data_IF_260573162209
#
_entry.id   IF_260573162209
#
_cell.length_a   1.000
_cell.length_b   1.000
_cell.length_c   1.000
_cell.angle_alpha   90.00
_cell.angle_beta   90.00
_cell.angle_gamma   90.00
#
_symmetry.space_group_name_H-M   'P 1'
#
loop_
_entity.id
_entity.type
_entity.pdbx_description
1 polymer ?
#
# COMPACT_ATOMS: atom_id res chain seq x y z
N UNK A 1 19.56 7.89 6.70
CA UNK A 1 19.23 7.62 5.70
C UNK A 1 18.21 8.63 4.70
N UNK A 2 18.96 8.69 3.62
CA UNK A 2 17.79 9.67 2.80
C UNK A 2 17.41 9.11 1.79
N UNK A 3 16.16 9.40 1.32
CA UNK A 3 15.30 9.08 0.38
C UNK A 3 15.39 11.08 -0.95
N UNK A 4 15.96 11.14 -1.73
CA UNK A 4 16.06 12.08 -2.74
C UNK A 4 15.10 12.27 -3.38
N UNK A 5 14.49 13.07 -3.47
CA UNK A 5 13.45 13.47 -4.67
C UNK A 5 13.60 15.05 -5.02
N UNK A 6 14.04 15.05 -6.64
CA UNK A 6 14.14 15.64 -7.39
C UNK A 6 13.16 16.10 -8.22
N UNK A 7 12.82 17.33 -8.27
CA UNK A 7 11.53 17.58 -9.21
C UNK A 7 12.20 17.76 -10.35
N UNK A 8 11.12 17.06 -11.31
CA UNK A 8 11.17 17.32 -12.99
C UNK A 8 9.95 18.30 -13.56
N UNK A 9 9.70 19.00 -12.74
CA UNK A 9 9.14 20.16 -13.06
C UNK A 9 8.33 20.97 -12.75
N UNK A 10 8.15 22.37 -12.73
CA UNK A 10 7.88 23.17 -11.74
C UNK A 10 6.66 23.36 -10.61
N UNK A 11 5.74 22.39 -10.80
CA UNK A 11 4.91 22.08 -9.62
C UNK A 11 4.44 20.58 -9.92
N UNK A 12 5.06 19.95 -9.31
CA UNK A 12 5.37 18.30 -9.18
C UNK A 12 4.08 18.09 -8.02
N UNK A 13 3.33 17.12 -8.15
CA UNK A 13 2.13 16.25 -7.73
C UNK A 13 3.34 16.05 -6.63
N UNK A 14 2.12 16.70 -4.99
CA UNK A 14 2.75 16.19 -3.52
C UNK A 14 3.04 15.25 -3.50
N UNK A 15 3.65 15.14 -2.88
CA UNK A 15 4.29 13.83 -1.34
C UNK A 15 3.89 13.74 -0.19
N UNK A 16 3.02 12.94 0.20
CA UNK A 16 2.39 12.76 1.74
C UNK A 16 2.84 11.11 2.15
N UNK A 17 3.15 11.00 3.20
CA UNK A 17 3.53 10.11 3.96
C UNK A 17 2.38 9.23 4.20
N UNK A 18 1.83 8.01 4.04
CA UNK A 18 0.78 7.05 3.63
C UNK A 18 -0.32 7.11 4.72
N UNK A 19 -1.23 7.42 4.39
CA UNK A 19 -2.41 7.68 5.18
C UNK A 19 -3.03 6.69 6.02
N UNK A 20 -3.33 6.26 6.72
CA UNK A 20 -3.91 4.74 7.24
C UNK A 20 -5.30 4.96 6.97
N UNK A 21 -6.41 5.97 6.36
CA UNK A 21 -7.51 5.90 6.44
C UNK A 21 -7.66 5.39 4.72
N UNK A 22 -8.66 4.95 4.60
CA UNK A 22 -9.59 3.85 3.57
C UNK A 22 -11.05 4.32 3.72
N UNK A 23 -11.69 4.69 2.08
CA UNK A 23 -12.73 4.61 2.26
C UNK A 23 -13.88 3.28 2.71
N UNK A 24 -13.61 2.52 2.05
CA UNK A 24 -14.02 1.47 2.11
C UNK A 24 -14.23 0.56 3.74
N UNK A 25 -13.23 0.93 4.78
CA UNK A 25 -12.64 1.04 6.06
C UNK A 25 -13.86 1.77 6.40
N UNK A 26 -13.64 3.13 6.58
CA UNK A 26 -14.78 4.19 6.90
C UNK A 26 -16.21 3.89 7.08
N UNK A 27 -16.55 3.13 5.81
CA UNK A 27 -17.72 2.56 5.73
C UNK A 27 -18.71 1.39 6.67
N UNK A 28 -17.91 1.01 7.04
CA UNK A 28 -18.04 -0.22 8.73
C UNK A 28 -18.01 0.57 9.89
N UNK A 29 -19.27 0.71 10.07
CA UNK A 29 -19.86 1.61 11.70
C UNK A 29 -18.84 1.44 12.78
N UNK A 30 -18.50 0.31 12.79
CA UNK A 30 -17.47 -0.05 14.10
C UNK A 30 -15.85 -0.02 13.78
N UNK A 31 -15.72 0.80 12.72
CA UNK A 31 -14.22 0.65 12.18
C UNK A 31 -13.57 -0.77 11.89
N UNK A 32 -14.49 -1.94 11.74
CA UNK A 32 -14.01 -3.08 12.02
C UNK A 32 -12.38 -3.50 11.91
N UNK A 33 -12.25 -3.12 10.20
CA UNK A 33 -10.92 -3.50 9.09
C UNK A 33 -9.81 -2.71 10.10
N UNK A 34 -9.83 -1.85 11.01
CA UNK A 34 -8.70 -1.30 11.09
C UNK A 34 -8.40 -1.74 12.59
N UNK A 35 -9.37 -3.08 12.71
CA UNK A 35 -8.34 -3.69 13.97
C UNK A 35 -7.65 -4.86 13.72
N UNK A 36 -7.49 -4.90 11.80
CA UNK A 36 -6.35 -5.50 11.84
C UNK A 36 -5.10 -5.10 10.88
N UNK A 37 -3.84 -4.89 12.02
CA UNK A 37 -2.76 -4.66 11.77
C UNK A 37 -1.84 -4.70 10.74
N UNK A 38 -1.90 -5.90 9.96
CA UNK A 38 -1.64 -5.96 9.04
C UNK A 38 -1.93 -4.79 7.58
N UNK A 39 -3.02 -4.38 7.60
CA UNK A 39 -3.80 -3.47 6.90
C UNK A 39 -3.22 -2.43 7.14
N UNK A 40 -3.58 -2.21 8.31
CA UNK A 40 -3.19 -0.35 8.32
C UNK A 40 -1.46 -0.54 8.57
N UNK A 41 -0.75 -0.80 8.99
CA UNK A 41 0.27 -1.28 8.82
C UNK A 41 1.09 -0.81 7.11
N UNK A 42 0.42 -1.90 6.34
CA UNK A 42 0.50 -1.55 4.61
C UNK A 42 -0.08 -0.28 4.02
N UNK A 43 -1.29 0.36 4.89
CA UNK A 43 -1.51 1.59 4.24
C UNK A 43 -0.42 2.70 4.57
N UNK A 44 0.92 2.21 5.77
CA UNK A 44 1.60 3.46 6.34
C UNK A 44 2.90 3.44 6.15
N UNK A 45 3.18 1.79 5.37
CA UNK A 45 4.66 1.76 5.28
C UNK A 45 5.35 2.29 3.97
N UNK A 46 4.73 3.83 3.30
CA UNK A 46 5.22 4.30 2.08
C UNK A 46 4.89 5.83 2.15
N UNK A 47 5.24 6.14 0.75
CA UNK A 47 4.68 7.44 0.66
C UNK A 47 3.27 7.24 -0.88
N UNK A 48 2.61 8.81 -0.69
CA UNK A 48 1.32 8.94 -1.48
C UNK A 48 1.87 10.16 -2.50
N UNK A 49 2.07 9.51 -3.53
CA UNK A 49 1.88 10.92 -4.94
C UNK A 49 0.57 10.91 -5.33
N UNK A 50 -0.08 12.54 -4.71
CA UNK A 50 -1.45 12.79 -4.85
C UNK A 50 -1.89 13.03 -6.73
N UNK A 51 -2.87 13.30 -6.78
CA UNK A 51 -3.53 13.65 -8.41
C UNK A 51 -3.28 15.37 -7.91
N UNK A 52 -2.79 16.11 -8.97
CA UNK A 52 -2.78 17.55 -8.63
C UNK A 52 -4.04 18.12 -8.70
N UNK A 53 -4.83 17.72 -9.96
CA UNK A 53 -6.00 18.13 -10.30
C UNK A 53 -7.03 16.71 -10.17
N UNK A 54 -8.24 16.85 -10.61
CA UNK A 54 -9.05 15.94 -10.75
C UNK A 54 -9.52 15.57 -12.54
N UNK A 55 -9.67 14.74 -12.61
CA UNK A 55 -9.94 14.04 -14.07
C UNK A 55 -10.34 12.98 -14.18
N UNK A 56 -11.22 12.68 -15.05
CA UNK A 56 -11.67 11.29 -16.18
C UNK A 56 -10.85 10.93 -17.05
N UNK A 57 -10.70 9.81 -17.04
CA UNK A 57 -10.16 8.92 -17.93
C UNK A 57 -11.20 8.06 -18.83
N UNK A 58 -11.56 8.01 -19.87
CA UNK A 58 -12.31 6.62 -20.39
C UNK A 58 -11.82 6.27 -21.70
N UNK A 59 -11.87 5.18 -21.40
CA UNK A 59 -11.46 4.08 -21.86
C UNK A 59 -12.80 3.21 -23.04
N UNK A 60 -12.30 3.60 -24.09
CA UNK A 60 -13.34 2.64 -25.24
C UNK A 60 -13.64 1.24 -25.64
N UNK A 61 -12.64 0.80 -25.20
CA UNK A 61 -12.27 -0.62 -25.12
C UNK A 61 -11.21 -1.21 -26.57
N UNK A 62 -10.88 -0.43 -27.47
CA UNK A 62 -9.71 -0.35 -28.32
C UNK A 62 -8.42 -0.42 -27.42
N UNK A 63 -7.18 -0.62 -29.13
CA UNK A 63 -6.07 -1.35 -28.60
C UNK A 63 -5.11 -0.24 -28.44
N UNK A 64 -5.03 1.24 -29.14
CA UNK A 64 -4.48 2.22 -29.47
C UNK A 64 -4.58 3.18 -28.23
N UNK A 65 -3.47 4.19 -28.24
CA UNK A 65 -3.62 4.99 -26.78
C UNK A 65 -4.28 6.26 -27.09
N UNK A 66 -5.06 6.53 -28.24
CA UNK A 66 -5.53 7.47 -28.47
C UNK A 66 -7.48 6.68 -27.91
N UNK A 67 -7.48 5.55 -27.62
CA UNK A 67 -8.71 4.85 -27.12
C UNK A 67 -8.83 5.38 -25.56
N UNK A 68 -7.95 6.00 -25.21
CA UNK A 68 -8.56 6.34 -23.43
C UNK A 68 -8.33 8.00 -23.96
N UNK A 69 -9.15 8.51 -23.67
CA UNK A 69 -9.49 9.90 -23.61
C UNK A 69 -9.54 10.50 -22.06
N UNK A 70 -8.83 11.77 -21.91
CA UNK A 70 -8.55 12.35 -20.49
C UNK A 70 -9.09 13.64 -20.42
N UNK A 71 -10.00 13.96 -19.27
CA UNK A 71 -10.71 15.13 -19.36
C UNK A 71 -10.24 15.73 -17.81
N UNK A 72 -9.84 16.61 -17.91
CA UNK A 72 -9.40 17.53 -16.57
C UNK A 72 -10.72 18.22 -15.81
N UNK A 73 -10.72 18.30 -14.89
CA UNK A 73 -11.80 19.21 -14.13
C UNK A 73 -12.04 20.93 -14.58
N UNK A 74 -10.65 20.99 -14.42
CA UNK A 74 -10.43 22.74 -15.11
C UNK A 74 -9.07 22.52 -15.58
N UNK A 75 -8.68 23.55 -16.64
CA UNK A 75 -7.55 23.75 -16.76
C UNK A 75 -6.52 23.64 -16.18
N UNK A 76 -5.66 23.08 -16.29
CA UNK A 76 -4.24 22.46 -15.93
C UNK A 76 -2.96 22.38 -16.85
N UNK A 77 -1.84 23.32 -16.31
CA UNK A 77 -0.53 23.31 -16.81
C UNK A 77 -0.29 22.18 -16.92
N UNK A 78 0.63 21.30 -17.73
CA UNK A 78 1.16 20.20 -17.40
C UNK A 78 0.11 18.77 -17.63
N UNK A 79 -0.97 18.94 -17.46
CA UNK A 79 -1.99 18.40 -17.90
C UNK A 79 -1.71 17.03 -18.58
N UNK A 80 -1.37 17.51 -19.81
CA UNK A 80 -0.85 16.07 -21.06
C UNK A 80 0.00 15.26 -20.71
N UNK A 81 1.21 16.10 -19.93
CA UNK A 81 2.50 15.44 -19.17
C UNK A 81 2.32 14.62 -18.09
N UNK A 82 1.28 14.80 -17.31
CA UNK A 82 1.21 14.19 -15.52
C UNK A 82 0.23 12.66 -16.15
N UNK A 83 -0.46 13.19 -16.93
CA UNK A 83 -1.20 12.10 -17.82
C UNK A 83 -1.43 11.49 -18.76
N UNK A 84 -1.11 10.05 -19.20
CA UNK A 84 -1.24 10.29 -20.79
C UNK A 84 -1.69 8.43 -20.96
N UNK A 85 -1.83 7.67 -21.97
CA UNK A 85 -1.63 6.17 -22.41
C UNK A 85 -0.19 6.00 -23.09
N UNK A 86 1.03 5.33 -22.43
CA UNK A 86 1.82 4.97 -23.07
C UNK A 86 1.55 3.30 -23.22
N UNK A 87 1.37 2.64 -22.98
CA UNK A 87 1.43 1.18 -23.10
C UNK A 87 -0.01 1.08 -24.01
N UNK A 88 -0.91 1.66 -24.47
CA UNK A 88 -2.38 1.67 -24.80
C UNK A 88 -2.98 0.40 -24.29
N UNK A 89 -4.02 0.21 -24.97
CA UNK A 89 -5.23 -1.33 -24.22
C UNK A 89 -5.56 -0.61 -23.17
N UNK A 90 -6.05 0.60 -22.68
CA UNK A 90 -6.75 0.75 -21.33
C UNK A 90 -5.55 1.09 -20.65
N UNK A 91 -4.23 1.65 -20.77
CA UNK A 91 -3.40 1.24 -19.87
C UNK A 91 -3.47 3.23 -19.45
N UNK A 92 -3.45 3.69 -18.15
CA UNK A 92 -3.60 4.99 -18.12
C UNK A 92 -1.68 5.01 -17.15
N UNK A 93 -0.78 6.03 -17.60
CA UNK A 93 0.27 6.52 -17.24
C UNK A 93 0.27 7.44 -17.22
N UNK A 94 1.09 7.78 -15.48
CA UNK A 94 1.08 9.07 -14.31
C UNK A 94 2.48 9.15 -14.32
N UNK A 95 3.16 10.28 -14.76
CA UNK A 95 4.18 10.73 -14.52
C UNK A 95 4.25 11.39 -12.78
N UNK A 96 5.57 10.64 -12.26
CA UNK A 96 5.71 10.89 -10.87
C UNK A 96 5.91 12.33 -10.64
N UNK A 97 6.57 13.06 -11.73
CA UNK A 97 7.08 14.56 -11.53
C UNK A 97 8.32 14.46 -10.59
N UNK A 98 8.76 13.32 -10.66
CA UNK A 98 10.38 13.57 -9.88
C UNK A 98 11.47 12.51 -10.38
N UNK A 99 12.55 12.76 -10.33
CA UNK A 99 13.67 11.77 -10.13
C UNK A 99 13.54 11.42 -8.90
N UNK A 100 14.35 9.99 -8.37
CA UNK A 100 14.35 9.76 -7.32
C UNK A 100 15.48 8.73 -7.05
N UNK A 101 16.41 9.08 -5.88
CA UNK A 101 17.46 8.80 -5.61
C UNK A 101 17.22 8.29 -3.98
N UNK A 102 17.70 6.52 -4.30
CA UNK A 102 17.69 6.23 -2.79
C UNK A 102 19.47 5.79 -2.51
N UNK A 103 19.77 5.18 -1.01
CA UNK A 103 20.59 4.81 -0.98
C UNK A 103 21.81 3.82 -1.97
N UNK A 104 22.50 3.42 -1.89
CA UNK A 104 22.96 2.33 -3.07
C UNK A 104 22.83 0.68 -2.37
N UNK A 105 21.93 0.30 -3.14
CA UNK A 105 21.52 -1.01 -2.84
C UNK A 105 20.22 -0.89 -1.92
N UNK A 106 19.78 0.02 -2.36
CA UNK A 106 18.22 0.20 -2.05
C UNK A 106 16.90 0.51 -3.32
N UNK A 107 16.16 -0.17 -3.82
CA UNK A 107 15.24 0.60 -5.00
C UNK A 107 13.88 0.52 -4.14
N UNK A 108 13.31 0.93 -5.48
CA UNK A 108 11.58 1.53 -4.88
C UNK A 108 11.03 0.39 -5.36
N UNK A 109 9.98 -0.07 -4.39
CA UNK A 109 8.91 -0.63 -4.80
C UNK A 109 7.43 0.29 -5.03
N UNK A 110 7.27 0.51 -6.48
CA UNK A 110 5.84 1.21 -6.71
C UNK A 110 4.89 0.68 -6.96
N UNK A 111 3.66 1.02 -6.51
CA UNK A 111 2.49 0.56 -6.52
C UNK A 111 0.96 1.51 -6.72
N UNK A 112 -0.53 1.16 -6.37
CA UNK A 112 -1.15 1.99 -5.86
C UNK A 112 -1.28 1.78 -4.43
N UNK A 113 -1.73 2.69 -3.86
CA UNK A 113 -2.07 3.02 -2.53
C UNK A 113 -2.64 1.45 -2.11
N UNK A 114 -1.82 0.98 -0.89
CA UNK A 114 -2.25 -0.76 -0.65
C UNK A 114 -3.68 0.00 -0.36
N UNK A 115 -5.05 -1.36 -0.26
CA UNK A 115 -6.03 -1.61 0.44
C UNK A 115 -7.26 -0.32 -0.27
N UNK A 116 -6.41 0.28 -1.44
CA UNK A 116 -7.04 1.31 -2.01
C UNK A 116 -7.94 0.97 -3.12
N UNK A 117 -9.41 0.54 -2.92
CA UNK A 117 -10.33 -0.11 -4.10
C UNK A 117 -10.03 1.09 -5.02
N UNK A 118 -10.89 0.46 -6.34
CA UNK A 118 -10.86 1.75 -7.35
C UNK A 118 -11.48 1.03 -8.64
N UNK A 119 -12.87 0.96 -9.01
CA UNK A 119 -14.00 0.26 -9.35
C UNK A 119 -13.14 0.54 -11.26
N UNK A 120 -13.08 -0.72 -12.05
CA UNK A 120 -13.30 -0.57 -13.52
C UNK A 120 -11.49 -0.48 -13.46
N UNK A 121 -10.26 0.05 -12.99
CA UNK A 121 -9.20 0.00 -13.12
C UNK A 121 -8.10 -0.62 -11.73
N UNK A 122 -7.61 -0.96 -12.09
CA UNK A 122 -5.79 -1.28 -11.02
C UNK A 122 -4.71 -0.91 -11.13
N UNK A 123 -4.16 -0.67 -10.57
CA UNK A 123 -2.66 -0.31 -10.39
C UNK A 123 -1.67 -1.58 -10.64
N UNK A 124 -0.39 -1.18 -11.64
CA UNK A 124 0.28 -2.31 -11.75
C UNK A 124 1.15 -2.11 -10.17
N UNK A 125 2.28 -2.80 -10.49
CA UNK A 125 3.17 -3.10 -9.39
C UNK A 125 4.52 -2.70 -10.11
N UNK A 126 5.76 -2.29 -9.81
CA UNK A 126 6.73 -1.84 -9.97
C UNK A 126 8.14 -2.06 -9.33
N UNK A 127 9.49 -2.35 -9.60
CA UNK A 127 10.46 -2.39 -8.64
C UNK A 127 11.80 -1.44 -9.86
N UNK A 128 11.80 -0.50 -9.24
CA UNK A 128 12.67 0.72 -9.44
C UNK A 128 14.15 0.60 -8.86
N UNK A 129 15.04 0.82 -9.57
CA UNK A 129 16.31 0.59 -8.86
C UNK A 129 17.26 1.86 -8.85
N UNK A 130 16.38 2.70 -7.74
CA UNK A 130 16.55 4.46 -7.93
C UNK A 130 18.01 4.71 -7.23
N UNK A 131 18.93 3.67 -7.42
CA UNK A 131 19.99 3.97 -6.40
C UNK A 131 21.21 4.61 -7.29
N UNK A 132 20.47 4.25 -8.91
CA UNK A 132 21.79 4.28 -10.11
C UNK A 132 21.03 5.18 -11.33
N UNK A 133 19.90 5.06 -11.38
CA UNK A 133 18.83 5.23 -12.14
C UNK A 133 19.23 6.70 -12.83
N UNK A 134 19.14 7.28 -13.93
CA UNK A 134 19.04 8.93 -14.04
C UNK A 134 18.35 9.36 -14.53
N UNK A 135 16.91 8.48 -14.54
CA UNK A 135 15.65 9.08 -15.04
C UNK A 135 14.33 8.77 -14.06
N UNK A 136 13.03 9.08 -14.48
CA UNK A 136 12.51 9.09 -13.41
C UNK A 136 11.15 7.96 -14.10
N UNK A 137 10.61 7.03 -13.26
CA UNK A 137 10.28 5.89 -13.34
C UNK A 137 8.22 6.97 -13.28
N UNK A 138 7.06 6.36 -13.89
CA UNK A 138 6.01 5.67 -14.52
C UNK A 138 5.32 5.39 -13.26
N UNK A 139 4.27 5.72 -12.81
CA UNK A 139 3.00 4.55 -12.37
C UNK A 139 1.81 4.36 -13.50
N UNK A 140 1.80 3.36 -13.45
CA UNK A 140 0.55 2.74 -14.28
C UNK A 140 -0.37 2.08 -13.84
N UNK A 141 -1.57 2.61 -14.21
CA UNK A 141 -2.85 1.68 -14.08
C UNK A 141 -3.77 1.14 -15.18
N UNK A 142 -3.86 -0.11 -15.02
CA UNK A 142 -4.81 -0.85 -16.44
C UNK A 142 -6.21 -0.77 -16.11
N UNK A 143 -7.15 -0.43 -17.08
CA UNK A 143 -8.41 -0.69 -17.16
C UNK A 143 -8.70 -2.34 -16.64
N UNK A 144 -10.04 -2.86 -16.37
CA UNK A 144 -10.02 -3.65 -16.28
C UNK A 144 -11.48 -3.95 -17.22
N UNK A 145 -11.96 -3.12 -17.38
CA UNK A 145 -12.86 -2.88 -18.67
C UNK A 145 -12.83 -1.89 -19.12
N UNK A 146 -13.38 -1.75 -20.56
CA UNK A 146 -14.03 -0.12 -21.09
C UNK A 146 -15.10 0.42 -20.48
N UNK A 147 -15.28 1.85 -20.22
CA UNK A 147 -15.78 2.73 -19.42
C UNK A 147 -15.21 4.08 -18.45
N UNK A 148 -15.82 4.41 -18.08
CA UNK A 148 -15.12 5.57 -16.74
C UNK A 148 -14.44 5.67 -15.71
N UNK A 149 -13.60 5.87 -15.55
CA UNK A 149 -12.81 5.94 -14.06
C UNK A 149 -12.92 7.63 -13.59
N UNK A 150 -12.60 7.78 -12.44
CA UNK A 150 -12.54 9.24 -11.62
C UNK A 150 -11.54 9.11 -11.06
N UNK A 151 -10.67 10.25 -10.97
CA UNK A 151 -9.34 10.19 -10.00
C UNK A 151 -9.58 11.90 -9.27
N UNK A 152 -9.57 11.79 -8.17
CA UNK A 152 -10.63 13.03 -7.08
C UNK A 152 -8.93 13.80 -7.32
N UNK A 153 -8.78 15.09 -7.15
CA UNK A 153 -7.51 16.16 -6.72
C UNK A 153 -7.54 15.64 -5.17
N UNK A 154 -6.16 15.39 -5.02
CA UNK A 154 -5.32 14.94 -3.73
C UNK A 154 -5.88 13.14 -3.27
N UNK A 155 -6.19 12.20 -4.49
CA UNK A 155 -6.47 11.01 -4.62
C UNK A 155 -5.17 10.84 -4.74
N UNK A 156 -4.51 9.64 -4.15
CA UNK A 156 -2.97 9.12 -4.45
C UNK A 156 -3.20 8.31 -5.77
N UNK A 157 -2.41 8.43 -6.92
CA UNK A 157 -2.26 7.87 -8.18
C UNK A 157 -0.82 6.75 -7.77
N UNK A 158 -0.07 6.95 -6.87
CA UNK A 158 1.00 6.15 -6.61
C UNK A 158 1.19 6.46 -5.11
N UNK A 159 1.55 4.66 -5.00
CA UNK A 159 2.84 4.62 -3.77
C UNK A 159 4.20 3.92 -3.97
N UNK A 160 4.73 3.93 -2.65
CA UNK A 160 5.77 4.06 -2.81
C UNK A 160 6.48 3.80 -1.55
N UNK A 161 7.44 2.62 -1.64
CA UNK A 161 8.37 2.16 -0.22
C UNK A 161 9.78 1.53 -0.90
N UNK A 162 10.58 2.40 -0.26
CA UNK A 162 12.17 1.76 -0.02
C UNK A 162 12.17 0.47 0.50
N UNK A 163 12.93 -0.31 -0.60
CA UNK A 163 12.83 -2.06 -0.46
C UNK A 163 15.13 -2.54 -0.65
N UNK A 164 14.82 -2.76 0.20
CA UNK A 164 16.93 -3.65 -0.15
C UNK A 164 15.93 -4.96 -0.52
N UNK A 165 16.24 -5.33 -2.05
CA UNK A 165 15.73 -6.21 -3.18
C UNK A 165 17.23 -7.38 -3.23
N UNK A 166 18.22 -7.09 -3.54
CA UNK A 166 19.38 -7.49 -4.01
C UNK A 166 19.37 -8.81 -2.67
N UNK A 167 19.30 -8.59 -1.49
CA UNK A 167 19.31 -9.65 -0.48
C UNK A 167 18.28 -10.65 -0.81
N UNK A 168 17.12 -10.90 -1.74
CA UNK A 168 16.59 -11.24 -1.81
C UNK A 168 17.09 -12.50 -2.68
N UNK A 169 17.88 -12.67 -3.78
CA UNK A 169 17.97 -13.53 -4.43
C UNK A 169 18.98 -14.81 -3.23
N UNK A 170 19.40 -14.67 -2.26
CA UNK A 170 19.97 -15.09 -1.26
C UNK A 170 18.72 -16.00 -0.10
N UNK A 171 17.87 -15.30 -0.03
CA UNK A 171 16.89 -16.23 0.85
C UNK A 171 16.68 -17.42 -0.06
N UNK A 172 16.83 -18.60 1.30
CA UNK A 172 16.71 -19.96 0.49
C UNK A 172 15.09 -20.02 1.65
N UNK A 173 13.71 -20.27 1.16
CA UNK A 173 12.52 -20.59 1.86
C UNK A 173 12.56 -22.47 2.04
N UNK A 174 12.69 -22.34 3.38
CA UNK A 174 12.66 -23.98 3.66
C UNK A 174 11.27 -24.36 4.39
N UNK A 175 10.76 -25.09 3.76
CA UNK A 175 9.19 -25.82 4.72
C UNK A 175 9.84 -26.75 5.49
N UNK A 176 9.74 -26.47 7.25
CA UNK A 176 10.02 -27.89 8.41
C UNK A 176 8.63 -28.00 8.36
N UNK A 177 8.91 -29.75 9.43
CA UNK A 177 7.31 -29.68 10.27
C UNK A 177 7.17 -28.85 11.17
N UNK A 178 5.73 -28.70 11.94
CA UNK A 178 5.52 -27.66 12.88
C UNK A 178 6.49 -28.79 14.66
N UNK A 179 6.54 -30.30 14.31
CA UNK A 179 7.01 -30.80 15.48
C UNK A 179 8.39 -30.65 15.31
N UNK A 180 9.41 -29.63 14.40
CA UNK A 180 11.35 -29.94 14.50
C UNK A 180 11.11 -28.72 15.37
N UNK A 181 9.87 -27.65 16.20
CA UNK A 181 10.78 -26.77 16.99
C UNK A 181 9.32 -26.82 17.77
N UNK A 182 10.03 -27.43 19.11
CA UNK A 182 8.58 -28.18 20.05
C UNK A 182 8.56 -26.27 20.83
N UNK A 183 8.82 -25.74 20.87
CA UNK A 183 8.52 -24.17 21.75
C UNK A 183 7.60 -23.72 20.61
N UNK A 184 7.99 -23.51 19.80
CA UNK A 184 7.44 -22.73 18.42
C UNK A 184 5.62 -23.65 18.34
N UNK A 185 5.77 -25.09 18.65
CA UNK A 185 4.61 -25.71 18.86
C UNK A 185 3.93 -25.58 19.11
N UNK A 186 4.34 -25.13 20.50
CA UNK A 186 4.10 -24.94 21.78
C UNK A 186 3.16 -23.75 22.07
N UNK A 187 3.90 -22.60 21.31
CA UNK A 187 2.89 -21.38 20.84
C UNK A 187 2.38 -21.10 20.60
N UNK A 188 1.88 -21.49 19.30
CA UNK A 188 0.97 -22.34 18.59
C UNK A 188 -0.29 -23.01 18.48
N UNK A 189 -0.35 -23.98 19.38
CA UNK A 189 -1.38 -24.68 20.25
C UNK A 189 -1.95 -23.75 20.64
N UNK A 190 -1.73 -22.96 21.86
CA UNK A 190 -1.54 -22.29 23.21
C UNK A 190 -2.46 -20.93 22.42
N UNK A 191 -2.54 -20.22 21.35
CA UNK A 191 -2.42 -19.64 20.57
C UNK A 191 -3.80 -19.92 19.83
N UNK A 192 -3.83 -21.11 19.32
CA UNK A 192 -4.59 -21.68 18.47
C UNK A 192 -6.25 -22.24 19.30
N UNK A 193 -5.87 -22.47 20.34
CA UNK A 193 -6.70 -22.96 21.43
C UNK A 193 -7.48 -22.15 22.07
N UNK A 194 -6.79 -20.55 22.53
CA UNK A 194 -7.35 -19.56 22.58
C UNK A 194 -8.21 -18.63 21.55
N UNK A 195 -7.77 -19.11 20.08
CA UNK A 195 -8.66 -18.36 18.79
C UNK A 195 -9.48 -18.95 19.04
N UNK A 196 -9.61 -20.60 19.05
CA UNK A 196 -10.84 -21.76 18.80
C UNK A 196 -11.80 -21.04 19.71
N UNK A 197 -11.86 -20.63 21.63
CA UNK A 197 -12.54 -20.64 22.30
C UNK A 197 -13.20 -19.06 22.24
N UNK A 198 -12.51 -18.06 21.68
CA UNK A 198 -13.13 -16.53 21.65
C UNK A 198 -14.31 -16.99 20.29
N UNK A 199 -13.29 -17.75 19.25
CA UNK A 199 -14.05 -17.69 18.00
C UNK A 199 -15.53 -18.48 18.91
N UNK A 200 -15.83 -19.39 19.56
CA UNK A 200 -16.88 -19.96 20.12
C UNK A 200 -17.83 -19.33 20.70
N UNK A 201 -17.69 -18.37 21.36
CA UNK A 201 -17.96 -17.01 22.36
C UNK A 201 -18.60 -16.24 21.36
N UNK A 202 -17.72 -15.94 20.37
CA UNK A 202 -18.09 -14.67 19.62
C UNK A 202 -19.66 -15.14 18.54
N UNK A 203 -19.46 -16.92 17.97
CA UNK A 203 -20.54 -17.48 17.36
C UNK A 203 -21.56 -17.61 18.00
N UNK A 204 -21.30 -17.93 19.77
CA UNK A 204 -22.70 -17.94 20.51
C UNK A 204 -23.26 -16.65 20.56
N UNK A 205 -22.69 -15.11 20.64
CA UNK A 205 -22.76 -14.06 20.73
C UNK A 205 -22.98 -13.79 22.07
N UNK A 206 -22.27 -14.50 22.94
CA UNK A 206 -21.56 -14.30 24.38
C UNK A 206 -21.38 -12.81 24.62
N UNK A 207 -22.13 -12.00 26.04
CA UNK A 207 -22.08 -10.67 25.55
C UNK A 207 -20.41 -10.11 26.08
N UNK A 208 -19.94 -10.92 26.92
CA UNK A 208 -18.32 -10.03 27.31
C UNK A 208 -17.62 -10.43 25.81
N UNK A 209 -17.72 -11.34 24.96
CA UNK A 209 -17.03 -11.52 23.65
C UNK A 209 -17.17 -10.88 22.76
N UNK A 210 -18.74 -10.30 22.68
CA UNK A 210 -19.13 -9.30 21.81
C UNK A 210 -18.24 -7.86 21.94
N UNK A 211 -17.95 -7.34 23.36
CA UNK A 211 -17.96 -6.48 24.15
C UNK A 211 -16.25 -6.18 23.58
N UNK A 212 -15.60 -6.72 23.91
CA UNK A 212 -14.23 -7.32 23.95
C UNK A 212 -13.84 -7.36 22.30
N UNK A 213 -15.12 -7.72 21.50
CA UNK A 213 -15.39 -8.05 19.87
C UNK A 213 -13.50 -8.39 19.13
N UNK A 214 -12.39 -8.30 19.67
CA UNK A 214 -11.85 -8.76 19.01
C UNK A 214 -10.03 -8.95 19.80
N UNK A 215 -9.31 -10.10 19.78
CA UNK A 215 -8.14 -10.44 20.29
C UNK A 215 -6.92 -9.26 20.25
N UNK A 216 -6.33 -9.24 21.09
CA UNK A 216 -5.50 -7.91 20.85
C UNK A 216 -3.74 -8.12 20.74
N UNK A 217 -3.35 -9.53 20.62
CA UNK A 217 -2.36 -9.99 20.72
C UNK A 217 -0.96 -8.86 19.87
N UNK A 218 -1.39 -9.32 18.83
CA UNK A 218 -0.76 -8.84 17.51
C UNK A 218 -0.72 -7.41 17.82
N UNK A 219 -2.14 -7.09 18.11
CA UNK A 219 -1.88 -4.99 18.05
C UNK A 219 -1.11 -5.19 19.15
N UNK A 220 -0.96 -5.29 20.39
CA UNK A 220 -0.45 -4.58 21.18
C UNK A 220 1.10 -5.87 21.49
N UNK A 221 1.26 -6.42 20.47
CA UNK A 221 2.62 -7.08 20.61
C UNK A 221 2.89 -8.23 21.70
N UNK A 222 2.09 -8.47 22.12
CA UNK A 222 1.98 -9.98 23.48
C UNK A 222 1.55 -11.21 22.84
N UNK A 223 2.23 -11.96 23.83
CA UNK A 223 1.76 -13.47 23.51
C UNK A 223 0.78 -13.48 24.35
N UNK A 224 0.08 -14.99 24.27
CA UNK A 224 -1.21 -15.13 24.99
C UNK A 224 -0.75 -15.52 26.28
N UNK A 225 -1.92 -15.66 26.90
CA UNK A 225 -1.13 -15.14 28.85
C UNK A 225 0.01 -17.09 28.83
N UNK A 226 -0.55 -17.86 28.51
CA UNK A 226 0.01 -19.50 28.88
C UNK A 226 1.24 -19.39 27.51
N UNK A 227 1.57 -18.46 27.24
CA UNK A 227 2.79 -18.67 26.36
C UNK A 227 4.17 -17.94 27.08
N UNK A 228 5.19 -18.69 27.72
CA UNK A 228 6.43 -18.00 28.12
C UNK A 228 7.41 -17.28 27.28
N UNK A 229 7.39 -16.28 26.76
CA UNK A 229 8.35 -15.92 25.77
C UNK A 229 8.47 -13.98 26.02
N UNK A 230 9.50 -13.98 25.79
CA UNK A 230 10.19 -12.25 25.89
C UNK A 230 9.52 -11.92 24.91
N UNK A 231 8.70 -10.45 25.29
CA UNK A 231 7.87 -9.49 24.65
C UNK A 231 8.68 -9.34 23.46
N UNK A 232 8.27 -8.81 21.76
CA UNK A 232 9.01 -9.03 20.93
C UNK A 232 9.67 -7.43 21.09
N UNK A 233 10.44 -7.56 20.87
CA UNK A 233 11.63 -6.23 21.00
C UNK A 233 11.71 -5.22 19.95
N UNK A 234 10.99 -5.48 18.66
CA UNK A 234 10.93 -4.23 17.72
C UNK A 234 9.59 -4.54 16.69
N UNK A 235 7.84 -4.58 18.42
CA UNK A 235 7.05 -4.76 17.60
C UNK A 235 6.79 -2.91 17.09
N UNK A 236 5.88 -3.03 16.50
CA UNK A 236 5.40 -1.58 15.37
C UNK A 236 3.93 -1.85 15.09
N UNK A 237 3.09 -1.17 16.38
CA UNK A 237 1.68 -1.30 15.88
C UNK A 237 1.07 -0.44 15.00
N UNK A 238 1.88 1.08 14.90
CA UNK A 238 1.50 2.23 14.02
C UNK A 238 3.01 2.87 13.64
N UNK A 239 2.62 3.05 12.33
CA UNK A 239 4.20 3.96 11.67
C UNK A 239 3.65 4.85 11.38
N UNK A 240 4.40 5.63 11.11
CA UNK A 240 4.61 7.72 11.02
C UNK A 240 5.96 8.12 10.46
N UNK A 241 5.63 8.13 8.79
CA UNK A 241 6.87 8.52 8.28
C UNK A 241 6.89 9.44 8.10
N UNK A 242 7.88 10.80 7.82
CA UNK A 242 8.40 11.94 7.48
C UNK A 242 7.50 12.59 6.75
N UNK A 243 6.87 13.56 6.50
CA UNK A 243 7.05 14.40 5.50
C UNK A 243 8.22 14.67 4.68
N UNK A 244 8.31 14.71 3.10
CA UNK A 244 9.72 15.25 2.34
C UNK A 244 9.45 16.93 3.04
N UNK A 245 10.57 17.44 3.06
CA UNK A 245 10.99 18.22 3.44
C UNK A 245 12.17 19.23 2.37
N UNK A 246 12.01 20.45 2.27
CA UNK A 246 12.55 20.95 1.00
C UNK A 246 15.11 21.06 2.27
N UNK A 247 15.41 20.16 1.09
CA UNK A 247 16.50 20.36 1.43
C UNK A 247 17.47 21.47 1.27
#
# INVERSE_FOLDING_TARGET
MELECYPTENRPPEIVPGRPQRAWMDHFADRHPYRCLPLTMANTTGWEILCPVGFTATWDGGAHQNCITFRADHPHPGFDDFVKSHFSRGTVTFHTGYLFRTPPGWSIWTMGPPNHIKDGIQPLAGLVETDWLPFPFTMNWLFTRPGTVRFEKGEPFCFFMMIQDKPLEQVQPVIRSMNSNVDLRKQYDAWAAQRGEFNARIFKREPEAMKEAWQRFYFKGEYPEEVEAPAPAAHVNKRRLKAPKLG
#
